data_IF_190852839969
#
_entry.id   IF_190852839969
#
_cell.length_a   1.000
_cell.length_b   1.000
_cell.length_c   1.000
_cell.angle_alpha   90.00
_cell.angle_beta   90.00
_cell.angle_gamma   90.00
#
_symmetry.space_group_name_H-M   'P 1'
#
loop_
_entity.id
_entity.type
_entity.pdbx_description
1 polymer ?
#
# COMPACT_ATOMS: atom_id res chain seq x y z
N UNK A 1 2.82 -0.05 -1.84
CA UNK A 1 2.64 0.78 -0.48
C UNK A 1 1.41 0.76 0.11
N UNK A 2 0.23 0.86 -0.53
CA UNK A 2 -1.14 0.64 0.22
C UNK A 2 -1.17 -0.76 0.92
N UNK A 3 -0.28 -1.66 0.95
CA UNK A 3 -0.74 -2.77 2.42
C UNK A 3 0.34 -2.78 3.25
N UNK A 4 1.48 -1.63 3.18
CA UNK A 4 2.21 -1.67 4.22
C UNK A 4 1.80 -0.24 4.73
N UNK A 5 0.43 0.65 4.36
CA UNK A 5 -0.71 2.00 5.27
C UNK A 5 -1.20 1.23 5.41
N UNK A 6 -2.00 0.21 5.09
CA UNK A 6 -3.04 -0.37 6.03
C UNK A 6 -2.30 -1.44 7.24
N UNK A 7 -1.39 -1.76 6.66
CA UNK A 7 -0.73 -2.31 8.03
C UNK A 7 -0.31 -1.37 9.21
N UNK A 8 0.61 -0.52 8.49
CA UNK A 8 0.60 1.02 9.63
C UNK A 8 -0.54 1.41 10.71
N UNK A 9 -1.50 1.61 9.41
CA UNK A 9 -2.86 1.64 9.90
C UNK A 9 -3.31 1.17 10.61
N UNK A 10 -3.58 0.00 10.65
CA UNK A 10 -4.33 -1.04 11.22
C UNK A 10 -4.32 -1.58 12.53
N UNK A 11 -4.57 -0.10 13.51
CA UNK A 11 -4.37 -0.41 15.00
C UNK A 11 -4.91 -1.28 15.74
N UNK A 12 -6.29 -2.46 15.25
CA UNK A 12 -6.65 -3.20 15.56
C UNK A 12 -5.76 -4.94 15.34
N UNK A 13 -4.98 -5.10 14.88
CA UNK A 13 -4.47 -6.30 14.31
C UNK A 13 -5.31 -7.20 13.34
N UNK A 14 -6.46 -6.72 12.63
CA UNK A 14 -6.94 -7.39 11.42
C UNK A 14 -6.83 -7.43 9.93
N UNK A 15 -5.70 -6.98 9.99
CA UNK A 15 -5.38 -6.92 8.48
C UNK A 15 -4.73 -8.49 8.05
N UNK A 16 -4.90 -9.23 8.89
CA UNK A 16 -4.31 -10.76 8.30
C UNK A 16 -5.21 -11.12 8.44
N UNK A 17 -6.81 -11.18 9.05
CA UNK A 17 -8.30 -11.47 9.18
C UNK A 17 -8.47 -11.07 7.78
N UNK A 18 -8.80 -9.76 7.44
CA UNK A 18 -9.21 -9.12 5.89
C UNK A 18 -8.43 -9.47 4.71
N UNK A 19 -7.27 -9.56 4.53
CA UNK A 19 -6.17 -10.24 3.96
C UNK A 19 -7.11 -11.92 3.52
N UNK A 20 -6.28 -12.95 4.66
CA UNK A 20 -7.35 -14.13 4.03
C UNK A 20 -8.09 -14.25 3.44
N UNK A 21 -9.50 -13.51 3.40
CA UNK A 21 -10.80 -13.43 3.30
C UNK A 21 -10.36 -12.63 1.82
N UNK A 22 -9.94 -11.90 1.46
CA UNK A 22 -9.54 -11.84 -0.07
C UNK A 22 -9.17 -12.79 -0.84
N UNK A 23 -9.99 -13.05 -1.62
CA UNK A 23 -9.83 -14.39 -2.63
C UNK A 23 -9.30 -13.68 -4.22
N UNK A 24 -9.55 -12.49 -4.42
CA UNK A 24 -8.30 -11.95 -5.68
C UNK A 24 -7.59 -10.82 -5.30
N UNK A 25 -6.38 -11.39 -4.93
CA UNK A 25 -5.11 -10.39 -4.74
C UNK A 25 -4.33 -9.72 -5.39
N UNK A 26 -5.05 -9.42 -7.33
CA UNK A 26 -4.46 -9.36 -8.37
C UNK A 26 -4.56 -8.16 -8.62
N UNK A 27 -3.28 -7.37 -8.27
CA UNK A 27 -3.35 -5.72 -8.33
C UNK A 27 -3.14 -5.55 -10.11
N UNK A 28 -3.93 -4.49 -10.46
CA UNK A 28 -4.16 -4.24 -11.65
C UNK A 28 -2.86 -3.33 -12.12
N UNK A 29 -2.46 -3.08 -13.11
CA UNK A 29 -1.91 -2.13 -13.53
C UNK A 29 -1.84 -0.58 -13.32
N UNK A 30 -2.99 -0.09 -12.91
CA UNK A 30 -3.74 0.49 -12.71
C UNK A 30 -2.88 0.59 -11.29
N UNK A 31 -3.36 0.07 -10.52
CA UNK A 31 -3.26 0.31 -9.02
C UNK A 31 -1.53 -0.09 -8.63
N UNK A 32 -1.05 -0.64 -9.19
CA UNK A 32 0.73 -0.33 -9.18
C UNK A 32 1.15 1.20 -9.72
N UNK A 33 0.96 1.74 -11.13
CA UNK A 33 0.91 2.89 -10.74
C UNK A 33 0.77 4.03 -10.44
N UNK A 34 -0.51 3.94 -9.53
CA UNK A 34 -0.81 4.64 -8.28
C UNK A 34 -0.05 4.71 -7.10
N UNK A 35 0.67 3.34 -6.68
CA UNK A 35 1.79 2.81 -5.54
C UNK A 35 3.12 3.41 -6.43
N UNK A 36 3.15 3.46 -7.32
CA UNK A 36 4.53 3.88 -8.06
C UNK A 36 4.32 5.79 -8.10
N UNK A 37 3.89 6.17 -8.20
CA UNK A 37 3.46 7.60 -8.24
C UNK A 37 3.20 8.44 -6.67
N UNK A 38 2.53 7.68 -5.81
CA UNK A 38 2.99 7.91 -4.33
C UNK A 38 3.95 8.27 -3.85
N UNK A 39 4.73 6.72 -4.16
CA UNK A 39 5.99 6.81 -3.83
C UNK A 39 6.96 7.53 -4.01
N UNK A 40 6.98 7.99 -5.39
CA UNK A 40 7.83 8.79 -6.47
C UNK A 40 7.59 10.00 -5.66
N UNK A 41 6.40 11.01 -5.04
CA UNK A 41 6.24 11.94 -4.05
C UNK A 41 6.62 12.02 -2.90
N UNK A 42 6.71 10.98 -2.19
CA UNK A 42 7.35 10.99 -0.75
C UNK A 42 8.91 10.94 -0.94
N UNK A 43 9.26 10.25 -1.91
CA UNK A 43 11.10 9.62 -2.19
C UNK A 43 11.59 11.34 -2.57
N UNK A 44 10.69 12.53 -3.76
CA UNK A 44 10.65 13.55 -3.86
C UNK A 44 11.25 14.46 -2.89
N UNK A 45 10.15 13.99 -1.64
CA UNK A 45 9.91 15.00 -0.84
C UNK A 45 10.79 14.95 0.60
N UNK A 46 11.29 13.99 0.37
CA UNK A 46 12.71 13.29 1.94
C UNK A 46 13.39 12.85 1.35
N UNK A 47 14.10 12.50 0.25
CA UNK A 47 15.27 12.22 -0.32
C UNK A 47 15.97 12.76 -1.72
N UNK A 48 15.52 13.77 -1.94
CA UNK A 48 16.14 14.88 -3.13
C UNK A 48 15.80 15.62 -2.29
N UNK A 49 16.90 15.93 -1.39
CA UNK A 49 17.46 17.79 -0.82
C UNK A 49 18.68 17.94 -1.24
#
# INVERSE_FOLDING_TARGET
>A
MQYMKEIIEDKNLSFASKWQRRSELIYTQKDIDAVRSEWAKFMMKYHIS
#
